data_IF_221428176031
#
_entry.id   IF_221428176031
#
_cell.length_a   1.000
_cell.length_b   1.000
_cell.length_c   1.000
_cell.angle_alpha   90.00
_cell.angle_beta   90.00
_cell.angle_gamma   90.00
#
_symmetry.space_group_name_H-M   'P 1'
#
loop_
_entity.id
_entity.type
_entity.pdbx_description
1 polymer ?
#
# COMPACT_ATOMS: atom_id res chain seq x y z
N UNK A 1 29.61 -8.71 20.72
CA UNK A 1 30.07 -8.91 19.52
C UNK A 1 29.40 -10.40 19.22
N UNK A 2 28.49 -10.26 17.98
CA UNK A 2 27.53 -11.23 17.66
C UNK A 2 28.20 -12.64 17.34
N UNK A 3 27.76 -13.93 17.39
CA UNK A 3 28.49 -15.21 17.05
C UNK A 3 28.03 -15.37 16.05
N UNK A 4 29.79 -16.64 15.48
CA UNK A 4 29.74 -16.89 14.17
C UNK A 4 27.79 -17.16 13.56
N UNK A 5 27.41 -17.98 14.42
CA UNK A 5 26.28 -18.67 14.18
C UNK A 5 25.09 -17.05 13.78
N UNK A 6 24.89 -16.32 14.58
CA UNK A 6 24.26 -15.03 14.61
C UNK A 6 24.80 -14.12 13.01
N UNK A 7 25.94 -14.02 12.96
CA UNK A 7 26.31 -13.36 11.36
C UNK A 7 26.03 -14.69 10.23
N UNK A 8 26.24 -16.16 10.11
CA UNK A 8 25.26 -17.18 9.84
C UNK A 8 23.54 -17.04 9.13
N UNK A 9 23.28 -16.68 10.32
CA UNK A 9 22.04 -16.28 10.23
C UNK A 9 21.30 -15.25 9.45
N UNK A 10 21.94 -14.19 9.89
CA UNK A 10 21.78 -12.55 9.11
C UNK A 10 21.82 -13.03 7.81
N UNK A 11 23.09 -13.66 7.41
CA UNK A 11 24.01 -13.86 5.87
C UNK A 11 22.39 -14.35 5.27
N UNK A 12 21.69 -15.89 5.68
CA UNK A 12 20.96 -16.01 5.18
C UNK A 12 19.23 -16.02 5.10
N UNK A 13 19.17 -15.11 6.30
CA UNK A 13 17.68 -14.36 6.30
C UNK A 13 17.80 -13.28 4.73
N UNK A 14 18.95 -12.69 4.74
CA UNK A 14 19.03 -11.44 3.56
C UNK A 14 18.96 -12.90 1.87
N UNK A 15 19.31 -14.13 2.08
CA UNK A 15 19.38 -14.75 0.98
C UNK A 15 18.15 -15.53 0.66
N UNK A 16 17.04 -16.01 1.89
CA UNK A 16 16.19 -16.58 1.67
C UNK A 16 14.85 -15.98 2.00
N UNK A 17 15.06 -14.83 2.14
CA UNK A 17 14.32 -13.74 2.43
C UNK A 17 13.15 -14.15 3.99
N UNK A 18 13.52 -14.71 4.66
CA UNK A 18 13.51 -15.40 5.78
C UNK A 18 13.57 -14.16 6.74
N UNK A 19 12.28 -13.86 8.17
CA UNK A 19 12.26 -13.18 8.82
C UNK A 19 11.95 -14.03 10.00
N UNK A 20 12.58 -13.80 11.41
CA UNK A 20 12.48 -13.94 12.54
C UNK A 20 11.16 -13.40 13.24
N UNK A 21 9.90 -14.47 13.32
CA UNK A 21 8.61 -13.92 13.80
C UNK A 21 8.78 -13.48 15.57
N UNK A 22 8.50 -12.00 15.95
CA UNK A 22 8.86 -11.83 17.52
C UNK A 22 7.69 -12.69 18.56
N UNK A 23 8.13 -13.11 19.35
CA UNK A 23 7.16 -13.65 20.07
C UNK A 23 5.91 -13.17 20.38
N UNK A 24 5.70 -12.08 20.41
CA UNK A 24 4.37 -11.12 21.12
C UNK A 24 3.54 -11.39 19.89
N UNK A 25 4.35 -11.40 18.46
CA UNK A 25 3.23 -11.41 17.37
C UNK A 25 3.32 -13.06 17.05
N UNK A 26 4.19 -13.77 17.24
CA UNK A 26 3.35 -15.25 17.13
C UNK A 26 2.31 -15.93 18.42
N UNK A 27 2.43 -15.48 19.64
CA UNK A 27 1.47 -15.57 21.00
C UNK A 27 0.42 -14.64 20.46
N UNK A 28 0.12 -13.50 19.80
CA UNK A 28 -1.02 -12.94 19.62
C UNK A 28 -1.86 -14.04 18.05
N UNK A 29 -1.15 -13.61 17.66
CA UNK A 29 -1.49 -14.68 16.21
C UNK A 29 -2.26 -16.21 16.35
N UNK A 30 -1.61 -16.60 17.83
CA UNK A 30 -2.11 -18.06 17.58
C UNK A 30 -3.28 -17.65 18.63
N UNK A 31 -3.44 -17.31 19.47
CA UNK A 31 -4.25 -16.68 20.77
C UNK A 31 -5.51 -15.76 19.53
N UNK A 32 -5.46 -15.36 19.12
CA UNK A 32 -6.33 -14.73 17.90
C UNK A 32 -7.43 -15.88 17.27
N UNK A 33 -6.42 -16.72 16.61
CA UNK A 33 -6.42 -17.80 15.91
C UNK A 33 -7.43 -18.66 16.36
N UNK A 34 -6.98 -19.16 18.12
CA UNK A 34 -8.15 -20.32 18.98
C UNK A 34 -9.02 -19.43 19.49
N UNK A 35 -9.12 -18.37 19.51
CA UNK A 35 -10.29 -17.94 20.15
C UNK A 35 -11.47 -17.60 18.73
N UNK A 36 -11.31 -17.23 17.51
CA UNK A 36 -12.44 -17.32 16.54
C UNK A 36 -12.21 -19.10 15.69
N UNK A 37 -11.82 -20.09 16.51
CA UNK A 37 -12.29 -21.27 16.34
C UNK A 37 -13.23 -21.88 16.97
N UNK A 38 -14.26 -21.93 15.98
CA UNK A 38 -15.40 -22.27 16.80
C UNK A 38 -15.40 -23.55 17.72
N UNK A 39 -15.01 -24.73 17.05
CA UNK A 39 -14.87 -26.01 18.06
C UNK A 39 -13.32 -26.73 17.33
N UNK A 40 -12.64 -27.33 18.12
CA UNK A 40 -11.51 -28.42 17.64
C UNK A 40 -12.35 -29.53 17.06
N UNK A 41 -12.02 -30.11 15.69
CA UNK A 41 -12.45 -30.97 14.96
C UNK A 41 -11.61 -32.10 15.01
N UNK A 42 -10.27 -32.09 14.41
CA UNK A 42 -8.89 -32.56 14.34
C UNK A 42 -8.18 -32.78 15.42
N UNK A 43 -7.93 -31.26 15.95
CA UNK A 43 -6.79 -30.46 17.05
C UNK A 43 -5.65 -30.60 16.31
N UNK A 44 -5.72 -30.70 15.18
CA UNK A 44 -4.25 -30.53 13.99
C UNK A 44 -4.31 -29.07 13.66
N UNK A 45 -2.78 -28.23 13.96
CA UNK A 45 -2.17 -27.26 13.27
C UNK A 45 -0.80 -27.18 12.91
N UNK A 46 -0.85 -26.55 12.05
CA UNK A 46 0.57 -26.24 11.07
C UNK A 46 1.06 -24.95 10.89
N UNK A 47 2.60 -24.91 10.59
CA UNK A 47 2.74 -23.92 9.84
C UNK A 47 3.64 -24.32 8.21
N UNK A 48 3.58 -24.26 7.28
CA UNK A 48 4.19 -24.48 5.88
C UNK A 48 5.13 -23.82 5.80
N UNK A 49 5.90 -22.56 6.47
CA UNK A 49 6.81 -22.53 6.81
C UNK A 49 7.87 -21.82 8.10
N UNK A 50 7.75 -22.88 8.49
CA UNK A 50 7.88 -22.55 9.87
C UNK A 50 9.53 -22.10 10.81
N UNK A 51 10.02 -22.44 9.98
CA UNK A 51 11.42 -21.62 10.44
C UNK A 51 11.85 -22.41 12.07
N UNK A 52 12.44 -22.10 12.70
CA UNK A 52 12.96 -22.54 14.57
C UNK A 52 11.57 -23.00 15.39
N UNK A 53 10.39 -23.02 14.78
CA UNK A 53 9.18 -23.05 15.11
C UNK A 53 8.47 -22.15 16.37
N UNK A 54 8.61 -21.08 15.84
CA UNK A 54 7.95 -20.32 17.09
C UNK A 54 6.65 -20.64 17.17
N UNK A 55 5.69 -20.40 16.08
CA UNK A 55 4.25 -20.68 16.39
C UNK A 55 3.66 -22.36 16.73
N UNK A 56 5.10 -23.14 16.44
CA UNK A 56 4.62 -24.74 16.91
C UNK A 56 4.08 -24.33 18.61
N UNK A 57 5.56 -24.08 19.13
CA UNK A 57 5.89 -24.02 20.18
C UNK A 57 4.45 -23.41 21.08
N UNK A 58 3.79 -22.12 20.34
CA UNK A 58 2.65 -21.36 21.38
C UNK A 58 1.57 -22.67 20.92
N UNK A 59 1.00 -22.72 19.98
CA UNK A 59 0.10 -24.49 19.40
C UNK A 59 0.13 -25.24 20.41
N UNK A 60 1.34 -26.15 20.51
CA UNK A 60 1.85 -26.89 21.31
C UNK A 60 1.37 -27.14 23.12
N UNK A 61 1.85 -25.70 23.46
CA UNK A 61 1.63 -25.15 24.90
C UNK A 61 -0.39 -25.17 24.50
N UNK A 62 -1.06 -24.81 24.12
CA UNK A 62 -2.84 -24.86 23.88
C UNK A 62 -3.01 -26.25 23.68
N UNK A 63 -2.12 -27.39 23.07
CA UNK A 63 -2.79 -28.25 23.14
C UNK A 63 -2.99 -29.00 22.04
N UNK A 64 -2.40 -28.37 20.98
CA UNK A 64 -2.39 -29.11 19.64
C UNK A 64 -1.51 -29.81 19.07
N UNK A 65 -1.90 -30.43 18.56
CA UNK A 65 -0.77 -31.53 17.45
C UNK A 65 -0.20 -30.45 16.66
N UNK A 66 1.08 -30.41 16.29
CA UNK A 66 1.46 -29.14 15.90
C UNK A 66 2.35 -29.91 14.35
N UNK A 67 2.42 -29.58 13.24
CA UNK A 67 3.39 -30.09 12.15
C UNK A 67 3.67 -28.42 11.36
N UNK A 68 5.28 -28.83 11.30
CA UNK A 68 6.23 -27.09 10.89
C UNK A 68 6.90 -28.19 9.63
N UNK A 69 6.77 -27.34 9.00
CA UNK A 69 7.44 -27.56 7.44
C UNK A 69 8.20 -26.42 7.37
N UNK A 70 9.77 -26.71 6.81
CA UNK A 70 10.57 -25.65 5.86
C UNK A 70 11.44 -26.37 5.15
N UNK A 71 12.00 -26.11 4.14
CA UNK A 71 12.84 -26.50 3.51
C UNK A 71 14.51 -26.72 3.86
N UNK A 72 15.13 -25.53 4.66
CA UNK A 72 16.13 -25.40 5.23
C UNK A 72 16.05 -26.50 6.26
N UNK A 73 17.26 -27.34 6.37
CA UNK A 73 17.87 -28.58 7.18
C UNK A 73 18.51 -27.73 8.44
N UNK A 74 18.65 -27.03 8.39
CA UNK A 74 19.17 -25.74 9.32
C UNK A 74 18.35 -25.86 10.84
N UNK A 75 17.33 -25.65 10.39
CA UNK A 75 15.68 -24.97 11.29
C UNK A 75 15.94 -26.44 12.39
N UNK A 76 16.22 -27.37 12.23
CA UNK A 76 15.88 -28.58 13.43
C UNK A 76 17.29 -28.09 14.31
N UNK A 77 18.29 -27.86 13.44
CA UNK A 77 19.50 -27.48 14.55
C UNK A 77 19.27 -26.80 15.89
N UNK A 78 18.39 -25.58 15.22
CA UNK A 78 17.92 -23.99 16.14
C UNK A 78 16.65 -24.26 16.85
N UNK A 79 16.17 -25.07 16.45
CA UNK A 79 14.69 -25.32 17.20
C UNK A 79 14.67 -25.46 18.34
N UNK A 80 13.63 -25.18 18.93
CA UNK A 80 13.81 -25.29 20.44
C UNK A 80 13.66 -26.73 20.91
N UNK A 81 14.43 -27.48 21.85
CA UNK A 81 13.55 -29.42 22.04
C UNK A 81 12.25 -29.17 22.15
N UNK A 82 11.32 -28.75 22.47
CA UNK A 82 9.76 -29.22 22.78
C UNK A 82 9.13 -29.10 21.48
N UNK A 83 10.01 -28.54 20.32
CA UNK A 83 8.80 -28.68 18.76
C UNK A 83 10.06 -28.87 17.67
N UNK A 84 11.29 -29.50 17.85
CA UNK A 84 12.12 -30.16 17.17
C UNK A 84 11.77 -31.37 15.69
N UNK A 85 11.21 -31.62 16.91
CA UNK A 85 10.81 -33.25 16.17
C UNK A 85 9.69 -33.09 15.39
N UNK A 86 8.90 -32.33 15.89
CA UNK A 86 7.18 -31.82 15.03
C UNK A 86 7.64 -30.93 13.55
N UNK A 87 8.93 -30.37 13.41
CA UNK A 87 9.31 -30.12 12.18
C UNK A 87 9.89 -30.99 11.26
N UNK A 88 9.25 -31.51 9.51
CA UNK A 88 9.59 -31.97 8.73
C UNK A 88 10.28 -31.21 7.72
N UNK A 89 11.08 -31.44 7.53
CA UNK A 89 12.34 -30.95 6.27
C UNK A 89 11.42 -31.49 4.99
N UNK A 90 10.92 -30.50 4.87
CA UNK A 90 10.12 -30.11 3.31
C UNK A 90 9.77 -29.06 2.71
N UNK A 91 9.46 -28.79 1.52
CA UNK A 91 8.87 -27.72 0.97
C UNK A 91 7.78 -27.42 1.10
N UNK A 92 7.43 -26.49 1.41
CA UNK A 92 6.09 -25.95 2.19
C UNK A 92 4.99 -25.80 0.95
N UNK A 93 5.20 -25.69 -0.04
CA UNK A 93 4.41 -25.98 -1.56
C UNK A 93 4.52 -26.66 -1.92
N UNK A 94 4.43 -28.15 -1.60
CA UNK A 94 4.50 -29.28 -1.94
C UNK A 94 3.40 -29.93 -1.14
N UNK A 95 2.48 -31.35 -1.52
CA UNK A 95 1.70 -31.89 -1.38
C UNK A 95 2.34 -32.07 0.49
N UNK A 96 1.27 -31.82 1.50
CA UNK A 96 1.87 -31.79 2.88
C UNK A 96 0.95 -32.92 3.52
N UNK A 97 1.26 -33.51 4.54
CA UNK A 97 0.62 -34.47 5.38
C UNK A 97 -0.77 -33.48 5.74
N UNK A 98 -1.95 -34.16 6.00
CA UNK A 98 -3.10 -33.73 6.47
C UNK A 98 -3.54 -32.37 5.80
N UNK A 99 -3.52 -32.07 4.93
CA UNK A 99 -3.21 -30.92 4.00
C UNK A 99 -5.38 -31.03 4.06
N UNK A 100 -5.63 -29.86 4.09
CA UNK A 100 -7.03 -29.57 4.23
C UNK A 100 -8.22 -30.21 5.77
N UNK A 101 -6.79 -30.93 6.75
CA UNK A 101 -7.40 -31.32 7.69
C UNK A 101 -7.41 -30.46 9.08
N UNK A 102 -6.16 -29.25 9.25
CA UNK A 102 -5.74 -28.14 9.91
C UNK A 102 -6.53 -27.65 10.49
N UNK A 103 -7.16 -27.58 12.06
CA UNK A 103 -8.46 -26.51 12.72
C UNK A 103 -7.46 -25.21 12.79
N UNK A 104 -6.05 -25.00 12.50
CA UNK A 104 -5.46 -23.65 13.07
C UNK A 104 -4.09 -23.86 11.78
N UNK A 105 -3.71 -23.15 10.87
CA UNK A 105 -2.64 -23.18 10.01
C UNK A 105 -2.39 -21.44 10.60
N UNK A 106 -1.00 -21.38 10.85
CA UNK A 106 -0.05 -20.05 11.06
C UNK A 106 1.04 -19.92 10.63
N UNK A 107 1.43 -18.77 10.62
CA UNK A 107 3.05 -18.68 9.92
C UNK A 107 3.15 -16.98 9.58
N UNK A 108 4.56 -17.63 9.41
CA UNK A 108 5.16 -16.22 8.64
C UNK A 108 5.79 -16.77 6.86
N UNK A 109 5.46 -16.79 5.94
CA UNK A 109 6.14 -17.13 4.79
C UNK A 109 7.20 -16.35 4.00
N UNK A 110 8.02 -16.93 3.44
CA UNK A 110 9.06 -16.00 2.65
C UNK A 110 8.43 -14.82 2.05
N UNK A 111 9.18 -13.72 1.93
CA UNK A 111 8.75 -12.64 1.32
C UNK A 111 9.66 -12.33 0.18
N UNK A 112 9.06 -12.71 -1.42
CA UNK A 112 9.49 -12.66 -2.69
C UNK A 112 10.42 -11.04 -3.07
N UNK A 113 10.03 -10.15 -2.20
CA UNK A 113 10.59 -8.64 -2.42
C UNK A 113 12.11 -8.55 -3.18
N UNK A 114 12.94 -9.58 -2.73
CA UNK A 114 14.55 -9.25 -3.27
C UNK A 114 14.79 -10.37 -3.85
N UNK A 115 14.19 -11.56 -4.10
CA UNK A 115 14.61 -12.89 -4.46
C UNK A 115 14.07 -13.78 -5.72
N UNK A 116 13.08 -12.93 -6.28
CA UNK A 116 12.53 -13.55 -7.34
C UNK A 116 11.29 -13.85 -7.20
N UNK A 117 10.88 -14.76 -8.17
CA UNK A 117 9.44 -15.15 -8.47
C UNK A 117 9.79 -16.51 -8.66
N UNK A 118 8.63 -17.32 -8.19
CA UNK A 118 8.36 -18.62 -8.11
C UNK A 118 8.47 -18.94 -9.87
N UNK A 119 9.38 -19.79 -10.87
CA UNK A 119 8.83 -19.79 -12.24
C UNK A 119 8.63 -21.55 -12.85
N UNK A 120 9.00 -22.18 -11.57
CA UNK A 120 9.31 -23.49 -12.03
C UNK A 120 7.09 -24.04 -12.35
N UNK A 121 7.38 -24.56 -13.20
CA UNK A 121 5.79 -25.25 -14.14
C UNK A 121 5.02 -25.92 -12.54
N UNK A 122 5.96 -26.76 -12.99
CA UNK A 122 4.67 -28.00 -11.57
C UNK A 122 4.37 -27.53 -10.33
N UNK A 123 5.03 -26.72 -9.80
CA UNK A 123 5.31 -25.78 -8.81
C UNK A 123 3.93 -25.12 -8.82
N UNK A 124 4.00 -24.53 -9.82
CA UNK A 124 2.81 -23.21 -10.29
C UNK A 124 1.21 -23.92 -10.87
N UNK A 125 1.39 -24.86 -11.62
CA UNK A 125 0.33 -25.72 -12.44
C UNK A 125 -0.51 -26.27 -10.55
N UNK A 126 0.13 -26.47 -9.60
CA UNK A 126 -0.58 -26.52 -8.17
C UNK A 126 -1.28 -25.29 -8.03
N UNK A 127 -1.45 -24.27 -8.09
CA UNK A 127 -2.00 -23.22 -7.87
C UNK A 127 -2.86 -22.42 -8.84
N UNK A 128 -4.10 -22.12 -7.83
CA UNK A 128 -4.77 -21.43 -8.70
C UNK A 128 -4.22 -20.01 -9.15
N UNK A 129 -4.08 -19.34 -8.13
CA UNK A 129 -3.35 -17.54 -8.32
C UNK A 129 -2.18 -17.90 -8.85
N UNK A 130 -1.86 -18.71 -10.05
CA UNK A 130 -0.66 -18.66 -10.45
C UNK A 130 -1.29 -19.12 -12.32
N UNK A 131 -2.42 -19.27 -12.18
CA UNK A 131 -3.39 -19.69 -13.80
C UNK A 131 -2.87 -18.28 -14.56
N UNK A 132 -2.36 -18.58 -15.88
CA UNK A 132 -2.07 -17.92 -16.78
C UNK A 132 -1.02 -17.03 -16.23
N UNK A 133 0.12 -17.51 -15.31
CA UNK A 133 1.46 -16.52 -15.50
C UNK A 133 1.95 -17.62 -15.80
N UNK A 134 3.50 -16.70 -16.09
CA UNK A 134 4.74 -17.42 -16.53
C UNK A 134 5.68 -17.82 -14.62
N UNK A 135 5.13 -16.74 -14.17
CA UNK A 135 5.96 -16.43 -12.46
C UNK A 135 5.39 -16.11 -11.67
N UNK A 136 5.06 -16.82 -10.66
CA UNK A 136 4.55 -15.82 -9.17
C UNK A 136 4.86 -15.81 -7.64
N UNK A 137 4.64 -14.57 -7.34
CA UNK A 137 5.30 -14.42 -6.29
C UNK A 137 5.33 -15.28 -5.08
N UNK A 138 6.06 -15.93 -4.49
CA UNK A 138 6.24 -16.69 -3.67
C UNK A 138 5.22 -16.51 -2.10
N UNK A 139 5.30 -15.42 -1.42
CA UNK A 139 4.46 -15.30 -0.51
C UNK A 139 2.78 -15.34 -0.79
N UNK A 140 2.66 -15.41 -2.31
CA UNK A 140 1.14 -15.42 -2.81
C UNK A 140 1.15 -16.87 -2.81
N UNK A 141 2.04 -17.53 -3.18
CA UNK A 141 1.83 -19.44 -3.55
C UNK A 141 1.75 -19.67 -1.90
N UNK A 142 2.21 -19.56 -1.07
CA UNK A 142 1.77 -20.01 0.34
C UNK A 142 0.88 -19.25 1.19
N UNK A 143 0.41 -18.49 0.87
CA UNK A 143 -1.50 -17.72 1.08
C UNK A 143 -2.13 -18.95 0.58
N UNK A 144 -1.97 -18.99 -0.58
CA UNK A 144 -3.33 -20.45 -1.21
C UNK A 144 -2.67 -21.35 -0.81
N UNK A 145 -1.77 -22.72 0.14
CA UNK A 145 -1.20 -23.12 0.55
C UNK A 145 -1.48 -23.32 2.05
N UNK A 146 -1.67 -21.85 2.32
CA UNK A 146 -2.32 -22.18 4.21
C UNK A 146 -3.90 -22.20 3.71
N UNK A 147 -4.56 -22.09 2.70
CA UNK A 147 -6.25 -21.97 2.56
C UNK A 147 -6.18 -23.86 1.86
N UNK A 148 -5.44 -24.13 1.42
CA UNK A 148 -5.47 -26.07 1.42
C UNK A 148 -5.08 -26.34 2.47
N UNK A 149 -4.25 -26.14 3.18
CA UNK A 149 -3.91 -26.93 4.56
C UNK A 149 -5.66 -26.64 5.91
N UNK A 150 -5.84 -25.84 5.98
CA UNK A 150 -7.08 -25.44 6.52
C UNK A 150 -7.84 -26.42 6.33
N UNK A 151 -8.96 -26.90 6.94
CA UNK A 151 -9.81 -27.47 6.82
C UNK A 151 -11.35 -26.68 6.46
N UNK A 152 -12.17 -26.74 6.02
CA UNK A 152 -13.32 -25.89 6.43
C UNK A 152 -13.65 -25.66 7.53
N UNK A 153 -14.29 -24.06 7.69
CA UNK A 153 -14.06 -23.69 9.22
C UNK A 153 -13.32 -23.55 9.90
N UNK A 154 -12.05 -23.95 9.60
CA UNK A 154 -10.32 -23.55 10.12
C UNK A 154 -9.89 -22.34 9.97
N UNK A 155 -9.15 -21.71 10.52
CA UNK A 155 -8.54 -20.97 11.22
C UNK A 155 -7.49 -20.30 10.23
N UNK A 156 -6.75 -19.71 10.09
CA UNK A 156 -6.00 -19.13 9.11
C UNK A 156 -5.18 -17.58 9.84
N UNK A 157 -4.36 -18.11 10.40
CA UNK A 157 -3.38 -16.50 10.88
C UNK A 157 -1.81 -16.30 10.32
N UNK A 158 -2.24 -15.27 9.30
CA UNK A 158 -1.12 -15.53 8.19
C UNK A 158 -0.38 -14.09 8.08
N UNK A 159 1.11 -13.76 8.09
CA UNK A 159 1.94 -12.26 8.28
C UNK A 159 2.13 -12.28 6.33
N UNK A 160 1.52 -11.13 6.19
CA UNK A 160 1.76 -11.21 4.44
C UNK A 160 2.52 -9.57 4.27
N UNK A 161 3.40 -9.52 3.33
CA UNK A 161 3.16 -7.97 2.60
C UNK A 161 2.48 -7.21 2.74
N UNK A 162 1.86 -6.15 2.83
CA UNK A 162 1.22 -5.05 3.35
C UNK A 162 0.65 -5.03 1.59
N UNK A 163 1.71 -4.87 0.87
CA UNK A 163 0.58 -5.02 -0.76
C UNK A 163 0.00 -6.09 -0.99
N UNK A 164 -0.15 -7.02 -0.60
CA UNK A 164 -1.47 -7.69 -1.35
C UNK A 164 -2.46 -7.31 -0.50
N UNK A 165 -2.32 -6.27 0.41
CA UNK A 165 -3.84 -5.49 1.19
C UNK A 165 -4.38 -4.27 0.40
N UNK A 166 -3.04 -3.30 -0.50
CA UNK A 166 -3.24 -2.38 -0.97
C UNK A 166 -2.95 -2.36 -1.89
N UNK A 167 -1.93 -2.73 -2.88
CA UNK A 167 -1.78 -2.51 -4.42
C UNK A 167 -2.60 -3.22 -5.47
N UNK A 168 -3.24 -2.11 -6.44
CA UNK A 168 -4.19 -2.42 -7.02
C UNK A 168 -4.29 -3.80 -8.00
N UNK A 169 -2.64 -4.45 -8.94
CA UNK A 169 -2.28 -5.20 -9.37
C UNK A 169 -2.65 -6.24 -8.63
N UNK A 170 -2.42 -6.50 -7.04
CA UNK A 170 -3.09 -7.83 -6.31
C UNK A 170 -4.49 -7.86 -6.14
N UNK A 171 -5.41 -7.23 -6.58
CA UNK A 171 -6.84 -6.92 -6.90
C UNK A 171 -7.32 -8.94 -6.26
N UNK A 172 -6.81 -9.09 -7.39
CA UNK A 172 -7.21 -10.79 -7.67
C UNK A 172 -7.00 -11.91 -6.63
N UNK A 173 -5.98 -11.46 -6.00
CA UNK A 173 -5.59 -11.86 -4.54
C UNK A 173 -6.15 -11.98 -3.09
N UNK A 174 -6.80 -10.54 -3.16
CA UNK A 174 -7.95 -10.09 -2.15
C UNK A 174 -9.25 -10.58 -2.66
N UNK A 175 -9.37 -10.85 -4.21
CA UNK A 175 -10.81 -11.46 -4.72
C UNK A 175 -10.83 -13.39 -4.21
N UNK A 176 -9.64 -13.66 -4.56
CA UNK A 176 -9.52 -15.31 -3.81
C UNK A 176 -9.71 -15.40 -2.51
N UNK A 177 -9.09 -14.34 -1.83
CA UNK A 177 -9.32 -14.21 0.06
C UNK A 177 -10.78 -14.06 0.11
N UNK A 178 -11.76 -13.41 0.18
CA UNK A 178 -12.82 -13.08 0.03
C UNK A 178 -13.60 -13.92 -0.63
N UNK A 179 -13.39 -14.61 -1.70
CA UNK A 179 -14.45 -16.06 -2.08
C UNK A 179 -14.30 -16.90 -1.23
N UNK A 180 -13.12 -17.29 -0.76
CA UNK A 180 -12.92 -18.86 -0.12
C UNK A 180 -12.91 -18.15 1.52
N UNK A 181 -13.14 -17.48 2.14
CA UNK A 181 -13.05 -17.08 3.53
C UNK A 181 -14.13 -16.40 4.04
N UNK A 182 -14.26 -16.26 5.36
CA UNK A 182 -14.93 -15.44 5.90
C UNK A 182 -13.82 -14.63 6.81
N UNK A 183 -13.25 -13.42 6.59
CA UNK A 183 -11.92 -12.48 6.48
C UNK A 183 -12.52 -12.59 8.25
N UNK A 184 -11.41 -12.26 9.00
CA UNK A 184 -12.37 -12.08 10.63
C UNK A 184 -11.06 -10.85 10.51
N UNK A 185 -10.07 -10.57 10.53
CA UNK A 185 -9.16 -9.61 10.75
C UNK A 185 -7.85 -9.45 9.44
N UNK A 186 -7.59 -8.08 9.14
CA UNK A 186 -6.37 -7.27 8.93
C UNK A 186 -5.76 -6.36 9.83
N UNK A 187 -4.87 -6.81 10.59
CA UNK A 187 -4.32 -5.66 11.38
C UNK A 187 -2.71 -5.27 10.98
N UNK A 188 -2.71 -4.30 10.50
CA UNK A 188 -1.48 -3.25 9.94
C UNK A 188 -0.50 -3.57 11.17
N UNK A 189 1.39 -3.89 11.04
CA UNK A 189 1.91 -4.17 11.77
C UNK A 189 3.01 -2.40 11.17
N UNK A 190 3.54 -2.63 12.50
CA UNK A 190 4.93 -1.11 12.42
C UNK A 190 5.84 -1.66 10.90
N UNK A 191 6.47 -0.81 10.23
CA UNK A 191 7.55 -0.96 9.47
C UNK A 191 8.65 -1.44 10.05
N UNK A 192 9.27 -1.54 11.43
CA UNK A 192 10.02 -2.30 12.04
C UNK A 192 9.68 -3.35 13.13
N UNK A 193 8.67 -3.88 12.70
CA UNK A 193 8.34 -5.09 13.49
C UNK A 193 9.25 -6.38 13.52
N UNK A 194 10.26 -6.59 12.60
CA UNK A 194 10.63 -7.73 12.12
C UNK A 194 12.37 -7.40 12.05
N UNK A 195 13.15 -8.09 12.21
CA UNK A 195 14.42 -7.52 12.64
C UNK A 195 14.65 -7.72 10.30
N UNK A 196 16.17 -6.24 10.74
CA UNK A 196 16.62 -6.36 9.14
C UNK A 196 16.10 -5.86 8.04
N UNK A 197 14.49 -5.85 8.43
CA UNK A 197 13.83 -5.37 7.31
C UNK A 197 13.01 -3.93 7.39
N UNK A 198 12.85 -2.80 6.59
CA UNK A 198 11.72 -2.09 6.82
C UNK A 198 10.55 -2.51 5.42
N UNK A 199 10.43 -3.53 5.50
CA UNK A 199 8.96 -4.12 4.60
C UNK A 199 8.25 -3.70 5.87
N UNK A 200 6.41 -3.41 4.70
CA UNK A 200 5.56 -3.12 5.95
C UNK A 200 4.43 -4.68 6.10
N UNK A 201 4.05 -5.35 6.57
CA UNK A 201 3.41 -6.01 6.75
C UNK A 201 2.43 -5.98 7.49
N UNK A 202 1.40 -6.71 7.01
CA UNK A 202 -0.47 -7.15 7.70
C UNK A 202 -0.18 -8.59 7.92
N UNK A 203 -1.03 -8.86 9.39
CA UNK A 203 -1.59 -9.66 9.66
C UNK A 203 -3.04 -10.19 8.62
N UNK A 204 -3.48 -11.63 8.31
CA UNK A 204 -4.60 -11.41 7.81
C UNK A 204 -4.59 -12.89 8.87
N UNK A 205 -6.43 -12.79 9.28
CA UNK A 205 -7.19 -13.92 9.92
C UNK A 205 -8.25 -14.33 9.13
N UNK A 206 -8.30 -15.24 8.52
CA UNK A 206 -9.24 -15.44 8.11
C UNK A 206 -9.78 -16.95 8.47
N UNK A 207 -11.10 -17.52 8.60
CA UNK A 207 -11.94 -18.84 8.26
C UNK A 207 -12.22 -19.57 7.19
N UNK A 208 -12.18 -20.57 6.79
CA UNK A 208 -11.27 -20.99 5.19
C UNK A 208 -13.26 -21.75 5.21
N UNK A 209 -13.80 -21.03 4.20
CA UNK A 209 -15.07 -21.66 3.73
C UNK A 209 -16.43 -20.29 2.71
N UNK A 210 -16.49 -21.10 2.10
CA UNK A 210 -17.19 -19.41 1.13
C UNK A 210 -17.29 -18.48 1.23
N UNK A 211 -18.08 -17.52 0.42
CA UNK A 211 -17.96 -15.96 0.07
C UNK A 211 -17.60 -15.36 1.10
N UNK A 212 -16.78 -14.54 1.61
CA UNK A 212 -17.27 -13.65 2.89
C UNK A 212 -18.53 -12.71 3.05
N UNK A 213 -18.72 -13.15 3.53
CA UNK A 213 -20.15 -11.69 4.39
C UNK A 213 -19.80 -11.51 5.85
N UNK A 214 -20.23 -10.11 6.10
CA UNK A 214 -20.34 -9.92 6.92
C UNK A 214 -18.86 -8.74 7.41
N UNK A 215 -18.72 -8.84 8.58
CA UNK A 215 -17.64 -7.42 8.57
C UNK A 215 -16.24 -7.65 9.07
N UNK A 216 -15.48 -7.21 8.70
CA UNK A 216 -14.39 -6.99 9.20
C UNK A 216 -13.20 -5.91 10.11
N UNK A 217 -12.81 -6.83 10.98
CA UNK A 217 -12.00 -5.76 11.80
C UNK A 217 -10.68 -5.22 11.38
N UNK A 218 -10.28 -3.59 11.02
CA UNK A 218 -9.65 -3.67 10.19
C UNK A 218 -8.60 -2.46 11.80
N UNK A 219 -7.36 -2.46 11.88
CA UNK A 219 -6.67 -2.18 12.78
C UNK A 219 -5.20 -1.54 12.44
N UNK A 220 -4.70 -0.93 12.81
CA UNK A 220 -3.44 -0.24 12.42
C UNK A 220 -2.25 -0.12 13.92
N UNK A 221 -1.41 -1.36 14.46
CA UNK A 221 -0.78 -0.83 15.38
C UNK A 221 0.38 0.33 15.81
N UNK A 222 0.34 0.62 16.61
CA UNK A 222 1.65 1.93 16.50
C UNK A 222 3.05 1.01 16.98
N UNK A 223 4.23 1.97 16.96
CA UNK A 223 5.54 1.29 17.40
C UNK A 223 5.57 0.87 18.83
N UNK A 224 4.54 0.73 19.59
CA UNK A 224 4.54 -0.58 21.26
C UNK A 224 4.07 -1.43 20.72
N UNK A 225 4.67 -2.54 20.04
CA UNK A 225 4.12 -3.68 20.29
C UNK A 225 3.17 -4.08 21.61
N UNK A 226 2.31 -3.43 21.59
CA UNK A 226 1.24 -4.64 23.19
C UNK A 226 0.42 -4.94 22.25
N UNK A 227 0.57 -6.10 21.63
CA UNK A 227 -0.55 -6.90 20.79
C UNK A 227 -1.77 -8.14 21.72
N UNK A 228 -2.15 -7.37 22.11
CA UNK A 228 -3.49 -7.99 22.79
C UNK A 228 -5.08 -7.77 22.11
N UNK A 229 -5.65 -8.84 22.57
CA UNK A 229 -7.07 -8.67 22.19
C UNK A 229 -7.63 -7.46 22.22
N UNK A 230 -7.56 -6.93 23.71
CA UNK A 230 -8.47 -5.86 23.83
C UNK A 230 -7.93 -4.61 23.13
N UNK A 231 -6.72 -4.37 22.90
CA UNK A 231 -6.04 -3.21 22.29
C UNK A 231 -6.33 -3.40 20.90
N UNK A 232 -6.42 -4.62 20.26
CA UNK A 232 -6.39 -4.72 18.93
C UNK A 232 -7.72 -3.92 18.59
N UNK A 233 -8.82 -4.36 19.34
CA UNK A 233 -10.62 -4.19 19.46
C UNK A 233 -10.45 -2.61 19.61
N UNK A 234 -9.78 -1.92 20.30
CA UNK A 234 -9.78 -0.37 20.79
C UNK A 234 -9.07 0.00 19.91
N UNK A 235 -8.00 -0.26 18.95
CA UNK A 235 -7.73 0.92 17.97
C UNK A 235 -8.22 -0.03 16.50
N UNK A 236 -8.63 -0.57 16.17
CA UNK A 236 -9.79 -1.25 15.23
C UNK A 236 -11.26 -0.34 15.05
N UNK A 237 -11.06 -0.92 13.59
CA UNK A 237 -13.04 -0.20 12.95
C UNK A 237 -13.28 -1.72 12.69
N UNK A 238 -14.64 -1.96 12.80
CA UNK A 238 -15.21 -2.92 12.18
C UNK A 238 -15.96 -2.34 11.12
N UNK A 239 -15.91 -3.20 10.25
CA UNK A 239 -16.44 -2.49 8.60
C UNK A 239 -16.44 -3.45 7.71
N UNK A 240 -17.52 -3.43 6.72
CA UNK A 240 -18.01 -3.81 5.82
C UNK A 240 -16.84 -3.39 4.80
N UNK A 241 -16.22 -5.02 3.67
CA UNK A 241 -15.26 -4.80 2.64
C UNK A 241 -15.87 -4.35 1.23
N UNK A 242 -15.24 -2.69 1.26
CA UNK A 242 -15.70 -2.42 -0.38
C UNK A 242 -14.52 -2.40 -0.98
N UNK A 243 -15.09 -2.79 -2.36
CA UNK A 243 -14.35 -3.38 -3.90
C UNK A 243 -13.03 -3.82 -3.35
N UNK A 244 -13.31 -5.14 -3.03
CA UNK A 244 -11.81 -5.81 -2.50
C UNK A 244 -11.03 -5.12 -1.23
N UNK A 245 -11.20 -4.20 -0.80
CA UNK A 245 -10.17 -2.78 -0.06
C UNK A 245 -10.01 -3.84 0.89
N UNK A 246 -8.79 -4.54 1.61
CA UNK A 246 -8.24 -4.84 2.61
C UNK A 246 -7.23 -4.13 3.45
N UNK A 247 -7.04 -3.39 2.82
CA UNK A 247 -6.14 -2.12 4.16
C UNK A 247 -6.72 -1.09 5.16
N UNK A 248 -5.99 -1.49 6.00
CA UNK A 248 -7.14 -0.84 7.20
C UNK A 248 -6.89 0.47 7.30
N UNK A 249 -5.92 1.81 6.98
CA UNK A 249 -5.80 3.05 6.88
C UNK A 249 -6.71 3.46 6.03
N UNK A 250 -7.42 2.93 5.46
CA UNK A 250 -8.77 2.80 3.82
C UNK A 250 -9.94 3.35 5.28
N UNK A 251 -10.03 2.40 5.76
CA UNK A 251 -11.59 2.56 6.95
C UNK A 251 -10.93 3.46 8.49
N UNK A 252 -10.02 3.38 8.39
CA UNK A 252 -9.61 4.07 10.18
C UNK A 252 -9.61 5.60 10.02
N UNK A 253 -9.05 6.18 8.45
CA UNK A 253 -9.45 7.35 8.00
C UNK A 253 -10.89 7.72 8.25
N UNK A 254 -10.94 8.88 8.61
CA UNK A 254 -12.65 9.21 8.61
C UNK A 254 -12.86 9.63 7.43
N UNK A 255 -14.00 9.36 6.33
CA UNK A 255 -14.61 9.99 5.23
C UNK A 255 -15.04 11.12 5.56
N UNK A 256 -14.44 12.17 4.66
CA UNK A 256 -15.09 13.85 4.68
C UNK A 256 -16.40 13.55 3.62
N UNK A 257 -17.52 13.44 4.25
CA UNK A 257 -19.06 13.92 3.74
C UNK A 257 -19.06 15.51 3.43
N UNK A 258 -18.39 15.97 2.24
CA UNK A 258 -19.12 16.93 1.94
C UNK A 258 -20.08 16.99 1.08
N UNK A 259 -20.97 18.07 1.63
CA UNK A 259 -22.31 19.08 1.33
C UNK A 259 -22.05 19.74 -0.12
N UNK A 260 -22.58 19.75 -1.13
CA UNK A 260 -22.73 20.72 -2.41
C UNK A 260 -21.48 20.08 -3.15
N UNK A 261 -20.16 19.01 -2.78
CA UNK A 261 -19.44 18.72 -3.72
C UNK A 261 -19.61 17.74 -4.79
N UNK A 262 -18.86 17.63 -5.57
CA UNK A 262 -19.15 17.06 -7.20
C UNK A 262 -17.79 16.08 -7.29
N UNK A 263 -17.75 15.15 -7.49
CA UNK A 263 -16.56 14.09 -8.05
C UNK A 263 -15.40 14.85 -9.21
N UNK A 264 -14.22 14.96 -8.39
CA UNK A 264 -12.88 15.29 -9.58
C UNK A 264 -13.15 15.27 -10.74
N UNK A 265 -13.53 13.87 -10.87
CA UNK A 265 -13.10 13.14 -12.69
C UNK A 265 -14.45 13.45 -12.94
N UNK A 266 -15.30 14.34 -12.56
CA UNK A 266 -16.73 14.99 -13.56
C UNK A 266 -16.42 16.55 -14.04
N UNK A 267 -15.69 17.30 -13.09
CA UNK A 267 -14.42 18.72 -13.56
C UNK A 267 -13.74 18.53 -14.24
N UNK A 268 -12.85 17.34 -14.19
CA UNK A 268 -11.65 17.09 -15.10
C UNK A 268 -11.38 16.09 -15.78
N UNK A 269 -10.69 16.28 -17.51
CA UNK A 269 -9.90 15.19 -17.58
C UNK A 269 -8.83 14.59 -17.32
N UNK A 270 -8.29 13.96 -17.00
CA UNK A 270 -6.85 13.26 -16.50
C UNK A 270 -5.93 12.76 -17.16
N UNK A 271 -5.20 12.73 -17.78
CA UNK A 271 -3.84 12.43 -18.53
C UNK A 271 -2.79 12.22 -17.44
N UNK A 272 -1.89 11.40 -17.92
CA UNK A 272 -0.73 10.95 -17.64
C UNK A 272 0.48 11.22 -17.80
N UNK A 273 1.40 11.86 -17.41
CA UNK A 273 2.71 11.84 -18.17
C UNK A 273 3.60 11.34 -18.86
N UNK A 274 4.64 11.80 -19.34
CA UNK A 274 5.72 11.08 -20.38
C UNK A 274 5.77 9.53 -19.19
N UNK A 275 6.23 8.54 -20.33
CA UNK A 275 6.09 6.94 -19.96
C UNK A 275 7.76 6.44 -20.17
N UNK A 276 8.49 7.44 -20.33
CA UNK A 276 9.64 6.80 -20.60
C UNK A 276 11.23 6.66 -19.06
N UNK A 277 11.45 5.45 -19.28
CA UNK A 277 12.06 5.43 -17.57
C UNK A 277 14.05 4.76 -18.08
N UNK A 278 15.00 5.07 -16.61
CA UNK A 278 16.07 4.66 -16.22
C UNK A 278 17.01 5.33 -17.76
N UNK A 279 17.40 4.30 -18.25
CA UNK A 279 18.40 4.80 -19.49
C UNK A 279 18.50 5.39 -20.86
N UNK A 280 15.99 5.32 -20.84
CA UNK A 280 15.32 6.12 -21.45
C UNK A 280 15.17 7.44 -21.28
N UNK A 281 15.18 7.54 -20.80
CA UNK A 281 14.92 9.45 -20.18
C UNK A 281 16.40 10.08 -20.88
N UNK A 282 16.63 10.63 -21.80
CA UNK A 282 17.25 11.63 -22.23
C UNK A 282 16.98 13.34 -22.25
N UNK A 283 17.66 13.84 -21.83
CA UNK A 283 17.42 15.37 -21.17
C UNK A 283 18.50 16.19 -22.26
N UNK A 284 18.17 17.51 -22.77
CA UNK A 284 18.46 18.31 -23.28
C UNK A 284 19.23 19.28 -22.49
N UNK A 285 20.36 20.55 -23.07
CA UNK A 285 20.51 20.95 -22.43
C UNK A 285 19.68 22.66 -22.97
N UNK A 286 18.78 22.56 -24.15
CA UNK A 286 17.69 23.38 -24.18
C UNK A 286 16.69 22.68 -24.58
N UNK A 287 15.94 23.50 -24.58
CA UNK A 287 14.49 22.57 -25.62
C UNK A 287 13.20 23.09 -24.96
N UNK A 288 12.33 21.96 -24.70
CA UNK A 288 10.90 22.26 -24.28
C UNK A 288 10.97 21.64 -22.34
N UNK A 289 10.68 22.50 -21.69
CA UNK A 289 10.94 21.91 -20.49
C UNK A 289 10.47 20.93 -19.90
N UNK A 290 11.12 20.29 -18.69
CA UNK A 290 10.27 19.27 -18.58
C UNK A 290 9.95 19.20 -16.72
N UNK A 291 8.53 19.21 -16.71
CA UNK A 291 8.12 19.33 -15.34
C UNK A 291 8.19 18.16 -14.38
N UNK A 292 9.54 18.05 -13.71
CA UNK A 292 9.72 16.98 -12.68
C UNK A 292 8.67 17.32 -11.37
N UNK A 293 8.42 15.99 -10.72
CA UNK A 293 7.39 16.40 -9.74
C UNK A 293 8.77 16.88 -8.45
N UNK A 294 9.61 17.45 -9.12
CA UNK A 294 10.51 18.41 -7.90
C UNK A 294 10.25 19.70 -8.32
N UNK A 295 9.69 20.26 -9.51
CA UNK A 295 9.48 21.73 -10.06
C UNK A 295 7.96 21.93 -9.84
N UNK A 296 6.92 20.89 -9.24
CA UNK A 296 5.78 21.41 -8.63
C UNK A 296 5.62 21.72 -7.43
N UNK A 297 5.66 23.02 -6.71
CA UNK A 297 5.39 23.29 -5.36
C UNK A 297 4.39 24.26 -4.78
N UNK A 298 3.86 23.87 -3.73
CA UNK A 298 3.04 24.46 -3.52
C UNK A 298 2.54 25.58 -3.88
N UNK A 299 3.71 26.66 -4.16
CA UNK A 299 3.83 28.07 -4.82
C UNK A 299 4.15 28.15 -5.94
N UNK A 300 3.72 27.40 -7.24
CA UNK A 300 3.61 27.03 -8.32
C UNK A 300 4.60 26.27 -8.69
N UNK A 301 4.95 26.13 -10.04
CA UNK A 301 5.98 25.44 -11.10
C UNK A 301 7.32 26.48 -10.61
N UNK A 302 8.17 25.37 -10.31
CA UNK A 302 9.85 26.44 -9.57
C UNK A 302 10.81 25.38 -10.71
N UNK A 303 11.25 25.61 -12.16
CA UNK A 303 11.99 25.41 -12.69
C UNK A 303 13.70 25.11 -12.01
N UNK A 304 14.00 26.65 -10.54
CA UNK A 304 15.42 26.45 -10.06
C UNK A 304 15.48 25.14 -8.94
N UNK A 305 14.58 24.06 -8.95
CA UNK A 305 14.25 23.20 -7.98
C UNK A 305 15.22 22.28 -9.21
N UNK A 306 14.54 21.85 -10.47
CA UNK A 306 15.24 20.92 -11.42
C UNK A 306 14.58 21.52 -12.67
N UNK A 307 15.87 21.91 -13.38
CA UNK A 307 15.72 22.58 -14.50
C UNK A 307 16.17 21.37 -15.36
N UNK A 308 15.79 20.84 -16.41
CA UNK A 308 15.68 20.24 -17.31
C UNK A 308 14.93 20.27 -18.50
N UNK A 309 15.71 20.04 -19.53
CA UNK A 309 14.56 20.28 -20.92
C UNK A 309 14.77 18.69 -22.07
N UNK A 310 13.69 18.64 -22.37
CA UNK A 310 12.78 17.47 -23.73
C UNK A 310 13.19 18.03 -25.01
N UNK A 311 14.08 17.46 -25.95
CA UNK A 311 14.22 18.03 -27.23
C UNK A 311 12.77 17.05 -28.13
N UNK A 312 12.34 17.89 -28.94
CA UNK A 312 10.91 17.61 -29.58
C UNK A 312 11.24 16.36 -30.22
N UNK A 313 12.32 16.00 -30.68
CA UNK A 313 12.37 14.81 -31.18
C UNK A 313 13.21 12.97 -30.49
N UNK A 314 13.24 13.86 -28.93
CA UNK A 314 12.95 12.76 -28.01
C UNK A 314 11.82 11.74 -28.05
N UNK A 315 12.20 10.82 -27.68
CA UNK A 315 10.80 9.30 -27.39
C UNK A 315 10.46 10.06 -26.39
N UNK A 316 10.42 10.77 -25.26
CA UNK A 316 10.34 11.35 -24.13
C UNK A 316 9.19 12.75 -24.57
N UNK A 317 9.20 12.91 -25.65
CA UNK A 317 7.90 13.92 -26.50
C UNK A 317 6.82 13.20 -26.60
N UNK A 318 5.62 13.23 -25.80
CA UNK A 318 4.52 13.01 -26.14
C UNK A 318 2.92 14.24 -26.33
N UNK A 319 2.44 14.57 -27.51
CA UNK A 319 1.81 15.44 -27.02
C UNK A 319 0.55 15.21 -25.86
N UNK A 320 0.24 14.01 -25.45
CA UNK A 320 -0.46 13.65 -24.50
C UNK A 320 -0.06 13.81 -23.18
N UNK A 321 1.34 14.19 -22.78
CA UNK A 321 1.98 14.28 -21.91
C UNK A 321 2.88 15.55 -21.83
N UNK A 322 2.35 16.84 -22.81
CA UNK A 322 2.65 17.90 -22.86
C UNK A 322 1.43 18.77 -22.08
N UNK A 323 2.03 19.74 -20.84
CA UNK A 323 0.80 20.40 -20.23
C UNK A 323 0.37 22.09 -20.67
N UNK A 324 -0.70 21.99 -21.42
CA UNK A 324 -0.25 23.66 -21.54
C UNK A 324 -1.03 25.21 -20.57
N UNK A 325 -0.62 26.12 -20.81
CA UNK A 325 -1.25 27.21 -19.66
C UNK A 325 -2.82 26.78 -19.62
N UNK A 326 -3.11 27.09 -18.23
CA UNK A 326 -4.35 27.05 -17.77
C UNK A 326 -4.70 25.49 -17.29
N UNK A 327 -3.72 24.47 -17.44
CA UNK A 327 -3.96 23.26 -16.55
C UNK A 327 -2.91 23.23 -15.66
N UNK A 328 -3.57 22.17 -14.39
CA UNK A 328 -3.62 21.71 -13.32
C UNK A 328 -2.15 20.56 -13.56
N UNK A 329 -1.09 20.46 -12.98
CA UNK A 329 0.12 19.85 -12.98
C UNK A 329 -0.33 18.76 -11.45
N UNK A 330 -0.62 18.16 -10.99
CA UNK A 330 -0.68 17.20 -9.84
C UNK A 330 0.53 15.95 -9.75
N UNK A 331 0.99 15.70 -8.31
CA UNK A 331 2.16 14.80 -8.49
C UNK A 331 1.40 14.14 -7.54
N UNK A 332 1.68 12.73 -8.17
CA UNK A 332 0.60 11.23 -7.78
C UNK A 332 1.38 10.63 -6.86
N UNK A 333 2.61 10.57 -7.03
CA UNK A 333 3.68 9.40 -6.45
C UNK A 333 4.59 10.21 -5.49
N UNK A 334 5.04 9.57 -4.51
CA UNK A 334 6.34 10.09 -3.78
C UNK A 334 5.64 10.27 -2.28
N UNK A 335 6.73 9.65 -1.33
CA UNK A 335 6.05 10.05 0.21
C UNK A 335 7.02 11.49 0.62
N UNK A 336 5.28 12.13 1.04
CA UNK A 336 6.08 13.18 1.26
C UNK A 336 5.72 14.68 -0.14
N UNK A 337 5.58 13.94 -1.50
CA UNK A 337 5.64 14.79 -2.18
C UNK A 337 4.05 14.50 -3.11
N UNK A 338 3.63 13.43 -3.25
CA UNK A 338 2.28 13.63 -3.66
C UNK A 338 1.47 14.40 -2.74
N UNK A 339 0.16 14.66 -3.87
CA UNK A 339 -0.70 16.21 -3.45
C UNK A 339 -0.41 16.91 -3.95
N UNK A 340 1.29 17.47 -4.22
CA UNK A 340 1.67 18.70 -4.68
C UNK A 340 0.76 19.06 -5.95
N UNK A 341 0.36 20.28 -6.13
CA UNK A 341 0.02 21.00 -7.49
C UNK A 341 0.21 22.03 -7.62
N UNK A 342 -0.01 22.19 -8.74
CA UNK A 342 0.50 23.61 -9.67
C UNK A 342 -0.16 23.90 -10.77
N UNK A 343 -0.51 25.07 -11.54
CA UNK A 343 -0.83 25.46 -12.12
C UNK A 343 -0.02 26.20 -13.60
N UNK A 344 0.10 25.47 -14.94
CA UNK A 344 0.81 26.21 -15.52
C UNK A 344 -0.11 27.46 -16.08
N UNK A 345 0.78 28.59 -15.39
CA UNK A 345 0.69 29.99 -15.44
C UNK A 345 0.85 31.16 -16.56
N UNK A 346 1.90 30.52 -17.14
CA UNK A 346 2.46 31.00 -18.67
C UNK A 346 3.23 29.94 -19.73
N UNK A 347 3.54 30.52 -20.70
CA UNK A 347 4.16 29.80 -21.74
C UNK A 347 5.30 29.19 -21.50
N UNK A 348 5.81 30.29 -20.59
CA UNK A 348 7.77 29.34 -20.49
C UNK A 348 7.07 28.82 -19.61
N UNK A 349 6.03 28.14 -18.43
CA UNK A 349 5.64 27.17 -18.18
C UNK A 349 5.51 25.57 -18.60
N UNK A 350 4.95 26.03 -19.64
CA UNK A 350 4.66 24.80 -20.66
C UNK A 350 5.77 23.86 -20.68
N UNK A 351 5.33 22.22 -20.79
CA UNK A 351 6.28 21.50 -21.24
C UNK A 351 5.98 20.05 -20.64
N UNK A 352 6.47 18.75 -20.98
CA UNK A 352 6.62 17.67 -21.00
C UNK A 352 6.77 17.07 -19.55
N UNK A 353 5.38 16.75 -18.93
CA UNK A 353 5.42 16.51 -17.46
C UNK A 353 5.62 15.00 -17.34
N UNK A 354 6.61 14.82 -16.80
CA UNK A 354 6.80 13.73 -15.82
C UNK A 354 5.89 12.50 -15.47
N UNK A 355 5.84 11.02 -15.71
CA UNK A 355 5.38 10.01 -15.27
C UNK A 355 4.71 9.88 -13.53
N UNK A 356 5.28 10.58 -12.58
CA UNK A 356 5.04 10.99 -11.53
C UNK A 356 4.10 12.14 -10.95
N UNK A 357 3.53 12.67 -11.80
CA UNK A 357 2.14 13.37 -12.22
C UNK A 357 0.83 13.14 -13.48
N UNK A 358 0.11 13.60 -13.08
CA UNK A 358 -0.95 13.85 -13.75
C UNK A 358 -1.45 15.65 -14.22
N UNK A 359 -1.76 15.30 -15.60
CA UNK A 359 -1.81 16.81 -16.14
C UNK A 359 -3.94 16.73 -16.20
N UNK A 360 -4.48 17.60 -15.50
CA UNK A 360 -5.75 18.09 -14.94
C UNK A 360 -6.32 19.02 -16.26
N UNK A 361 -7.01 18.57 -17.08
CA UNK A 361 -7.39 19.88 -17.85
C UNK A 361 -9.33 19.81 -17.70
N UNK A 362 -9.28 21.36 -17.00
CA UNK A 362 -10.96 21.59 -17.00
C UNK A 362 -12.15 21.15 -18.09
N UNK A 363 -12.99 20.31 -17.61
CA UNK A 363 -14.62 19.81 -18.47
C UNK A 363 -15.24 20.94 -18.05
N UNK A 364 -15.62 22.40 -17.37
CA UNK A 364 -16.83 22.94 -17.16
C UNK A 364 -15.87 24.22 -16.32
N UNK A 365 -16.82 24.92 -16.26
CA UNK A 365 -16.33 26.20 -15.78
C UNK A 365 -17.10 26.46 -14.05
N UNK A 366 -17.46 25.54 -13.57
CA UNK A 366 -17.70 25.49 -12.00
C UNK A 366 -17.09 25.79 -11.29
N UNK A 367 -15.74 25.61 -11.58
CA UNK A 367 -14.44 26.03 -11.09
C UNK A 367 -13.37 26.13 -11.64
N UNK A 368 -12.23 27.01 -11.34
CA UNK A 368 -10.73 27.92 -12.02
C UNK A 368 -9.75 26.70 -12.08
N UNK A 369 -8.78 26.47 -12.62
CA UNK A 369 -7.72 26.34 -12.10
C UNK A 369 -7.01 26.26 -11.00
N UNK A 370 -6.74 27.36 -10.69
CA UNK A 370 -6.18 28.27 -9.68
C UNK A 370 -6.78 27.96 -8.19
N UNK A 371 -8.14 27.80 -7.97
CA UNK A 371 -8.59 27.04 -7.07
C UNK A 371 -8.88 25.30 -7.09
N UNK A 372 -9.16 25.00 -7.87
CA UNK A 372 -8.32 23.66 -7.95
C UNK A 372 -6.98 23.32 -7.66
N UNK A 373 -6.35 24.30 -7.86
CA UNK A 373 -5.34 23.89 -7.42
C UNK A 373 -4.91 24.02 -5.92
N UNK A 374 -5.32 25.44 -5.10
CA UNK A 374 -5.38 25.40 -3.76
C UNK A 374 -6.27 24.37 -3.41
N UNK A 375 -7.55 23.96 -3.42
CA UNK A 375 -8.09 22.83 -2.88
C UNK A 375 -7.38 21.49 -2.87
N UNK A 376 -7.21 21.19 -3.88
CA UNK A 376 -6.52 20.13 -3.90
C UNK A 376 -5.17 19.75 -3.31
N UNK A 377 -4.47 20.68 -2.42
CA UNK A 377 -3.06 21.03 -1.62
C UNK A 377 -3.62 21.10 -0.57
N UNK A 378 -4.68 21.32 -0.26
CA UNK A 378 -5.66 21.64 1.26
C UNK A 378 -4.86 21.00 1.98
N UNK A 379 -4.42 20.60 3.64
CA UNK A 379 -4.63 19.78 4.34
C UNK A 379 -5.40 18.85 4.64
N UNK A 380 -6.69 18.87 4.56
CA UNK A 380 -8.29 18.59 4.91
C UNK A 380 -8.36 17.28 3.65
N UNK A 381 -8.46 18.31 2.18
CA UNK A 381 -8.85 17.15 1.28
C UNK A 381 -7.07 16.55 0.72
N UNK A 382 -5.76 16.48 1.16
CA UNK A 382 -4.53 16.11 0.92
C UNK A 382 -4.82 14.86 2.34
N UNK A 383 -5.37 14.65 2.89
CA UNK A 383 -5.59 13.58 4.12
C UNK A 383 -6.65 12.71 3.52
N UNK A 384 -7.72 13.08 2.41
CA UNK A 384 -8.68 12.35 1.79
C UNK A 384 -7.48 12.14 0.55
N UNK A 385 -7.30 12.33 -0.45
CA UNK A 385 -6.03 11.74 -1.36
C UNK A 385 -5.22 10.81 -1.21
N UNK A 386 -4.81 11.03 0.27
CA UNK A 386 -3.87 10.22 0.92
C UNK A 386 -4.41 8.41 1.23
N UNK A 387 -5.64 8.76 1.65
CA UNK A 387 -6.00 7.71 2.31
C UNK A 387 -6.78 6.84 0.64
N UNK A 388 -6.33 7.20 -0.53
CA UNK A 388 -6.94 6.43 -1.43
C UNK A 388 -5.39 6.28 -2.54
N UNK A 389 -4.13 6.71 -1.77
CA UNK A 389 -2.66 5.95 -2.33
C UNK A 389 -2.19 4.99 -1.84
N UNK A 390 -1.79 4.19 -2.71
CA UNK A 390 -1.61 2.83 -2.37
C UNK A 390 -0.17 2.77 -2.79
N UNK A 391 0.97 1.68 -2.10
CA UNK A 391 2.27 1.41 -2.25
C UNK A 391 2.76 1.08 -0.60
N UNK A 392 3.89 0.07 -0.74
CA UNK A 392 4.40 -0.33 -0.11
C UNK A 392 5.96 0.75 0.15
N UNK A 393 6.67 0.55 -0.81
CA UNK A 393 8.05 1.58 -0.88
C UNK A 393 7.66 3.18 -1.58
N UNK A 394 7.05 2.65 -3.04
CA UNK A 394 6.63 4.31 -3.31
C UNK A 394 5.10 4.49 -3.11
N UNK A 395 4.51 5.52 -2.03
CA UNK A 395 3.09 5.63 -2.39
C UNK A 395 2.64 6.05 -3.55
N UNK A 396 1.38 6.16 -4.39
CA UNK A 396 0.80 6.60 -5.45
C UNK A 396 -0.43 6.71 -5.45
N UNK A 397 -1.10 7.62 -5.88
CA UNK A 397 -2.80 7.54 -6.12
C UNK A 397 -2.86 6.96 -7.64
N UNK A 398 -3.82 5.99 -7.42
CA UNK A 398 -4.27 5.75 -8.65
C UNK A 398 -5.10 6.79 -9.82
N UNK A 399 -5.27 7.06 -11.03
CA UNK A 399 -6.41 7.86 -11.49
C UNK A 399 -7.50 7.42 -11.37
N UNK A 400 -8.09 6.41 -10.62
CA UNK A 400 -9.60 6.34 -10.78
C UNK A 400 -9.71 6.69 -9.59
N UNK A 401 -9.28 6.65 -8.62
CA UNK A 401 -9.50 6.66 -7.36
C UNK A 401 -8.88 8.52 -7.29
N UNK A 402 -8.02 9.35 -7.72
CA UNK A 402 -8.14 10.62 -7.40
C UNK A 402 -9.60 11.10 -8.12
N UNK A 403 -9.97 10.90 -9.09
CA UNK A 403 -11.55 10.89 -9.81
C UNK A 403 -12.52 10.97 -8.76
N UNK A 404 -12.64 10.10 -7.77
CA UNK A 404 -13.70 10.34 -6.29
C UNK A 404 -13.65 11.20 -5.32
N UNK A 405 -12.25 12.14 -5.21
CA UNK A 405 -12.30 13.00 -4.58
C UNK A 405 -13.39 14.06 -5.02
N UNK A 406 -13.87 14.22 -3.49
CA UNK A 406 -15.32 15.60 -4.13
C UNK A 406 -14.62 16.65 -3.95
N UNK A 407 -15.38 17.72 -4.60
CA UNK A 407 -14.62 18.91 -4.57
C UNK A 407 -16.02 20.23 -4.38
N UNK A 408 -15.66 20.44 -3.49
CA UNK A 408 -16.59 21.87 -2.93
C UNK A 408 -16.89 22.77 -4.29
N UNK A 409 -18.07 23.03 -4.33
CA UNK A 409 -18.20 24.07 -5.54
C UNK A 409 -18.22 25.64 -5.07
N UNK A 410 -17.32 26.72 -5.09
CA UNK A 410 -17.43 27.45 -4.66
C UNK A 410 -17.83 28.87 -5.43
N UNK A 411 -18.65 29.78 -4.58
CA UNK A 411 -19.17 31.20 -5.48
C UNK A 411 -18.32 31.33 -6.30
N UNK A 412 -18.51 31.73 -7.26
CA UNK A 412 -18.02 32.98 -8.43
C UNK A 412 -16.72 33.77 -7.93
N UNK A 413 -17.22 34.64 -6.76
CA UNK A 413 -16.43 35.72 -6.59
C UNK A 413 -14.99 35.00 -5.82
N UNK A 414 -15.07 33.65 -5.23
CA UNK A 414 -13.89 32.84 -4.55
C UNK A 414 -12.87 32.37 -5.64
N UNK A 415 -14.08 32.34 -6.36
CA UNK A 415 -12.53 31.80 -7.68
C UNK A 415 -11.77 33.05 -8.46
N UNK A 416 -12.32 34.31 -8.58
CA UNK A 416 -11.96 35.09 -9.21
C UNK A 416 -10.66 35.76 -7.99
N UNK A 417 -10.97 36.15 -6.45
CA UNK A 417 -10.27 35.57 -5.65
C UNK A 417 -9.10 34.20 -5.89
N UNK A 418 -9.21 33.54 -5.95
CA UNK A 418 -7.98 32.20 -6.02
C UNK A 418 -7.59 32.74 -7.40
N UNK A 419 -7.98 33.02 -8.81
CA UNK A 419 -7.01 33.41 -9.68
C UNK A 419 -6.14 34.35 -9.47
N UNK A 420 -7.15 35.39 -8.98
CA UNK A 420 -5.75 36.84 -8.28
C UNK A 420 -4.54 36.00 -7.40
N UNK A 421 -5.15 35.84 -6.11
CA UNK A 421 -4.27 35.45 -5.47
C UNK A 421 -2.80 34.23 -6.09
N UNK A 422 -3.48 33.34 -6.45
CA UNK A 422 -2.43 32.67 -7.00
C UNK A 422 -1.45 33.09 -8.26
N UNK A 423 -1.98 34.20 -8.78
CA UNK A 423 -1.23 34.74 -9.93
C UNK A 423 -0.05 35.61 -8.73
N UNK A 424 -0.56 36.51 -7.92
CA UNK A 424 0.32 36.97 -6.58
C UNK A 424 1.03 36.60 -6.17
N UNK A 425 1.08 35.29 -5.85
CA UNK A 425 1.93 34.43 -4.87
C UNK A 425 3.03 33.55 -5.80
N UNK A 426 2.35 33.36 -7.06
CA UNK A 426 4.20 32.90 -7.87
C UNK A 426 4.69 34.13 -8.23
N UNK A 427 4.01 35.53 -8.54
CA UNK A 427 5.19 36.67 -8.88
C UNK A 427 5.57 37.12 -7.70
N UNK A 428 5.52 36.88 -6.54
CA UNK A 428 5.90 37.12 -4.88
C UNK A 428 7.03 35.94 -4.89
N UNK A 429 6.85 34.65 -5.43
CA UNK A 429 7.71 33.52 -5.45
C UNK A 429 8.76 33.72 -6.35
N UNK A 430 8.80 34.31 -7.50
CA UNK A 430 9.58 34.75 -8.74
C UNK A 430 10.65 35.85 -8.14
N UNK A 431 10.09 36.82 -7.57
CA UNK A 431 10.66 37.81 -6.89
C UNK A 431 11.51 37.51 -5.53
N UNK A 432 11.62 36.29 -5.22
CA UNK A 432 12.32 35.57 -3.87
C UNK A 432 11.64 36.00 -2.85
N UNK A 433 10.15 36.54 -2.50
CA UNK A 433 9.24 36.97 -0.89
C UNK A 433 8.69 35.84 -0.75
N UNK A 434 9.38 34.89 -0.88
CA UNK A 434 8.78 33.45 -0.24
C UNK A 434 7.46 33.42 1.03
N UNK A 435 7.68 34.10 2.00
CA UNK A 435 7.46 34.43 3.28
C UNK A 435 5.70 34.74 2.91
N UNK A 436 5.93 36.25 2.21
CA UNK A 436 4.69 36.51 1.26
C UNK A 436 4.01 35.44 0.76
N UNK A 437 4.45 34.69 -0.37
CA UNK A 437 3.43 34.08 -1.26
C UNK A 437 3.33 32.97 -0.46
N UNK A 438 3.64 32.93 0.51
CA UNK A 438 3.40 31.81 1.78
C UNK A 438 2.48 31.93 3.01
N UNK A 439 2.15 33.31 3.58
CA UNK A 439 0.83 33.98 3.51
C UNK A 439 -0.30 34.01 2.45
N UNK A 440 -0.21 34.35 0.99
CA UNK A 440 -1.36 34.13 0.65
C UNK A 440 -1.82 32.66 0.75
N UNK A 441 -0.96 31.48 0.56
CA UNK A 441 -1.61 30.36 0.49
C UNK A 441 -2.32 30.09 1.88
N UNK A 442 -1.65 30.46 2.30
CA UNK A 442 -2.32 30.05 4.09
C UNK A 442 -3.53 30.85 4.32
N UNK A 443 -3.71 31.94 3.59
CA UNK A 443 -4.83 32.45 3.88
C UNK A 443 -6.40 31.77 2.69
N UNK A 444 -5.69 31.66 1.79
CA UNK A 444 -6.94 30.64 0.97
C UNK A 444 -7.00 29.28 1.48
N UNK A 445 -6.08 28.43 2.08
CA UNK A 445 -6.35 27.29 2.34
C UNK A 445 -7.34 27.84 3.58
N UNK A 446 -7.51 28.30 4.40
CA UNK A 446 -8.20 28.34 5.71
C UNK A 446 -9.55 29.05 5.05
N UNK A 447 -9.96 30.00 4.06
CA UNK A 447 -11.26 30.17 3.46
C UNK A 447 -11.53 28.40 2.89
N UNK A 448 -10.78 27.87 2.47
CA UNK A 448 -11.01 26.63 1.80
C UNK A 448 -11.57 25.70 2.79
N UNK A 449 -11.01 25.57 4.00
CA UNK A 449 -11.07 24.92 5.38
C UNK A 449 -12.47 25.12 5.65
N UNK A 450 -13.14 26.44 5.82
CA UNK A 450 -14.07 27.04 5.92
C UNK A 450 -15.25 26.62 5.48
N UNK A 451 -15.45 26.51 3.99
CA UNK A 451 -16.26 25.83 2.97
C UNK A 451 -16.03 24.68 3.25
N UNK A 452 -14.90 24.11 3.77
CA UNK A 452 -15.39 22.39 3.53
C UNK A 452 -15.71 22.32 4.84
N UNK A 453 -15.82 22.97 5.93
CA UNK A 453 -16.60 22.12 7.50
C UNK A 453 -17.90 23.19 7.36
N UNK A 454 -18.45 23.68 6.41
CA UNK A 454 -20.16 24.59 6.57
C UNK A 454 -20.84 23.28 5.30
#
# INVERSE_FOLDING_TARGET
MMTQKEKHFERKEKVLGQFFTPPEVAKFIVSFSIRHLDHRETNLACDPACGEGIFLRYLKKEGFEVYGFDIDPIVKEVAPPDVRDDIIIMNGLSDLPHEGEYDIVVGNPPFSAKYGRIHDRDTLSKFELSKGRRSQAIEILFLEKFFKCARKGGVIGVILPYGIFSNTNLKYVRDYILRNSQVLAVIALPRNTFYGTSARTAILFAKKGGPHRGKILMACVSSKLHLTLSEIEKLGKIVEPTDSILYPEFYLQESLELKNSIPLGELVEIRSGQTEYGKNRLFSKSGIPFISAKVVTPLGIDFEKDRKFVSPSSKMYKRRAYAFVGEVVFVRVGVGTIGRVAVITSKEEEGIVDDWSYILTLKTNKVNPYYLAFYLQNPIIKKQILKYARGVGTITIPQRELKKIPVVIPPKEFLEKCEWAYKEMVKLRKEGKINEAGRILKEIEREIEDMIKN
#
